data_IF_181113984904
#
_entry.id   IF_181113984904
#
_cell.length_a   1.000
_cell.length_b   1.000
_cell.length_c   1.000
_cell.angle_alpha   90.00
_cell.angle_beta   90.00
_cell.angle_gamma   90.00
#
_symmetry.space_group_name_H-M   'P 1'
#
loop_
_entity.id
_entity.type
_entity.pdbx_description
1 polymer ?
#
# COMPACT_ATOMS: atom_id res chain seq x y z
N UNK A 1 7.00 -14.48 2.88
CA UNK A 1 7.37 -12.78 2.42
C UNK A 1 7.51 -12.27 3.43
N UNK A 2 9.09 -11.85 3.65
CA UNK A 2 9.47 -10.76 5.04
C UNK A 2 8.49 -9.65 5.10
N UNK A 3 7.47 -9.20 6.18
CA UNK A 3 6.74 -8.46 6.88
C UNK A 3 8.14 -6.78 6.80
N UNK A 4 8.95 -7.03 6.62
CA UNK A 4 10.27 -5.85 6.92
C UNK A 4 10.32 -5.51 5.24
N UNK A 5 10.47 -6.18 4.36
CA UNK A 5 10.22 -6.28 2.57
C UNK A 5 9.26 -5.44 2.34
N UNK A 6 7.78 -5.23 2.81
CA UNK A 6 6.80 -4.37 2.58
C UNK A 6 6.91 -3.21 3.49
N UNK A 7 7.39 -3.00 4.81
CA UNK A 7 7.62 -2.07 5.18
C UNK A 7 8.69 -0.91 4.30
N UNK A 8 9.73 -1.40 4.06
CA UNK A 8 10.89 -0.26 3.20
C UNK A 8 10.01 -0.11 2.06
N UNK A 9 9.69 -1.10 0.87
CA UNK A 9 9.25 -0.81 -0.27
C UNK A 9 7.93 0.09 0.16
N UNK A 10 6.52 0.16 0.70
CA UNK A 10 6.03 0.71 0.86
C UNK A 10 6.47 2.21 1.66
N UNK A 11 6.97 2.33 2.30
CA UNK A 11 8.28 3.21 3.01
C UNK A 11 8.84 4.26 1.60
N UNK A 12 9.30 3.79 1.14
CA UNK A 12 9.90 4.19 -0.05
C UNK A 12 8.90 4.30 -1.36
N UNK A 13 8.18 3.95 -1.39
CA UNK A 13 6.91 4.25 -2.60
C UNK A 13 6.41 5.89 -2.22
N UNK A 14 5.56 5.69 -0.67
CA UNK A 14 5.02 6.87 -0.44
C UNK A 14 5.95 7.62 -0.52
N UNK A 15 6.92 7.64 0.34
CA UNK A 15 8.37 9.16 0.54
C UNK A 15 8.94 9.45 -1.33
N UNK A 16 8.94 8.56 -2.08
CA UNK A 16 8.95 8.97 -3.24
C UNK A 16 8.02 9.69 -4.26
N UNK A 17 6.79 9.58 -3.95
CA UNK A 17 5.69 10.35 -4.44
C UNK A 17 5.68 11.35 -3.64
N UNK A 18 5.54 11.42 -2.38
CA UNK A 18 5.79 12.90 -1.70
C UNK A 18 6.69 13.87 -1.91
N UNK A 19 7.93 13.27 -2.76
CA UNK A 19 8.85 14.36 -3.17
C UNK A 19 8.45 14.39 -4.64
N UNK A 20 8.05 13.64 -5.58
CA UNK A 20 8.21 13.85 -6.75
C UNK A 20 6.99 13.86 -7.24
N UNK A 21 5.88 14.16 -6.40
CA UNK A 21 4.38 14.06 -7.10
C UNK A 21 3.53 15.25 -6.44
N UNK A 22 3.22 16.36 -6.66
CA UNK A 22 2.34 17.47 -6.00
C UNK A 22 1.50 16.94 -5.71
N UNK A 23 0.87 17.05 -4.61
CA UNK A 23 -0.70 16.72 -4.12
C UNK A 23 -0.79 15.36 -3.22
N UNK A 24 0.57 14.88 -2.39
CA UNK A 24 0.38 13.95 -1.27
C UNK A 24 1.30 14.55 -0.49
N UNK A 25 0.56 15.01 1.13
CA UNK A 25 1.03 16.48 1.95
C UNK A 25 -0.04 16.00 3.10
N UNK A 26 0.60 15.31 3.87
CA UNK A 26 0.27 14.90 5.71
C UNK A 26 0.94 15.71 6.14
N UNK A 27 0.35 16.45 7.13
CA UNK A 27 0.61 17.59 8.04
C UNK A 27 1.46 17.20 9.05
N UNK A 28 1.87 15.54 9.21
CA UNK A 28 2.40 15.25 10.43
C UNK A 28 3.15 13.95 9.60
N UNK A 29 4.31 13.36 10.31
CA UNK A 29 5.08 12.37 9.76
C UNK A 29 4.28 10.96 10.35
N UNK A 30 3.55 10.81 11.66
CA UNK A 30 2.19 10.08 11.85
C UNK A 30 1.63 9.33 11.09
N UNK A 31 1.20 10.66 9.92
CA UNK A 31 0.39 9.33 8.81
C UNK A 31 0.96 8.58 8.05
N UNK A 32 2.14 9.38 7.18
CA UNK A 32 2.56 8.44 5.96
C UNK A 32 3.34 7.29 7.17
N UNK A 33 3.74 7.16 8.37
CA UNK A 33 4.78 5.87 9.05
C UNK A 33 3.36 5.08 9.16
N UNK A 34 2.47 5.72 9.96
CA UNK A 34 1.06 5.44 10.17
C UNK A 34 0.54 4.50 8.66
N UNK A 35 0.52 4.84 7.48
CA UNK A 35 0.18 4.50 6.71
C UNK A 35 0.77 2.55 6.13
N UNK A 36 2.31 2.90 6.27
CA UNK A 36 3.46 1.88 6.21
C UNK A 36 2.81 0.52 7.34
N UNK A 37 2.72 1.33 8.03
CA UNK A 37 2.67 -0.15 9.21
C UNK A 37 1.41 -0.61 9.17
N UNK A 38 -0.03 0.22 8.65
CA UNK A 38 -1.07 -0.23 8.19
C UNK A 38 -1.00 -1.16 7.45
N UNK A 39 -0.63 -0.89 6.44
CA UNK A 39 -0.59 -1.66 5.09
C UNK A 39 0.45 -2.81 4.89
N UNK A 40 1.46 -2.44 5.46
CA UNK A 40 2.67 -3.71 5.52
C UNK A 40 1.38 -4.83 6.73
N UNK A 41 1.04 -4.77 7.93
CA UNK A 41 0.33 -5.69 8.44
C UNK A 41 -1.10 -6.02 7.76
N UNK A 42 -2.17 -5.17 7.09
CA UNK A 42 -2.82 -5.60 6.65
C UNK A 42 -2.80 -6.66 5.44
N UNK A 43 -1.46 -6.20 4.78
CA UNK A 43 -0.96 -6.73 3.66
C UNK A 43 -0.26 -8.14 3.95
N UNK A 44 0.01 -7.78 5.09
CA UNK A 44 0.55 -9.53 5.59
C UNK A 44 -0.38 -10.33 6.02
N UNK A 45 -1.85 -10.46 6.78
CA UNK A 45 -2.25 -10.87 7.48
C UNK A 45 -3.01 -11.61 5.73
N UNK A 46 -3.42 -10.57 5.08
CA UNK A 46 -3.93 -10.78 3.61
C UNK A 46 -3.16 -11.77 3.04
N UNK A 47 -1.92 -11.59 3.13
CA UNK A 47 -1.11 -13.01 2.36
C UNK A 47 -1.60 -14.57 2.92
N UNK A 48 -1.83 -14.31 4.14
CA UNK A 48 -2.82 -16.02 4.42
C UNK A 48 -3.52 -15.84 4.52
N UNK A 49 -4.56 -15.24 4.23
CA UNK A 49 -6.13 -15.39 4.38
C UNK A 49 -6.46 -15.55 2.83
N UNK A 50 -6.87 -14.00 2.06
CA UNK A 50 -7.21 -13.73 1.01
C UNK A 50 -6.31 -14.51 -0.20
N UNK A 51 -5.12 -13.88 -0.12
CA UNK A 51 -4.58 -14.36 -1.16
C UNK A 51 -4.92 -15.97 -1.86
N UNK A 52 -4.60 -17.18 -0.95
CA UNK A 52 -4.70 -18.48 -0.86
C UNK A 52 -5.95 -18.87 -1.96
N UNK A 53 -6.77 -17.65 -1.54
CA UNK A 53 -8.66 -18.24 -1.75
C UNK A 53 -8.97 -17.22 -3.19
N UNK A 54 -8.59 -16.38 -3.22
CA UNK A 54 -8.89 -15.14 -4.43
C UNK A 54 -7.91 -15.09 -5.22
N UNK A 55 -6.80 -15.81 -5.27
CA UNK A 55 -5.81 -15.71 -6.15
C UNK A 55 -5.07 -14.55 -6.30
N UNK A 56 -4.12 -14.28 -6.98
CA UNK A 56 -3.52 -13.23 -7.09
C UNK A 56 -3.80 -12.01 -7.66
N UNK A 57 -4.56 -11.99 -8.86
CA UNK A 57 -5.11 -10.60 -9.16
C UNK A 57 -6.49 -9.69 -8.93
N UNK A 58 -6.96 -10.77 -7.91
CA UNK A 58 -8.22 -10.21 -7.21
C UNK A 58 -7.54 -10.13 -6.01
N UNK A 59 -6.84 -10.40 -4.74
CA UNK A 59 -6.41 -9.92 -3.68
C UNK A 59 -5.81 -8.42 -4.00
N UNK A 60 -4.88 -8.38 -5.67
CA UNK A 60 -4.26 -7.34 -5.84
C UNK A 60 -5.03 -5.66 -5.72
N UNK A 61 -6.10 -6.64 -6.42
CA UNK A 61 -6.96 -5.46 -6.96
C UNK A 61 -7.66 -4.58 -5.70
N UNK A 62 -8.32 -5.95 -4.81
CA UNK A 62 -8.80 -5.81 -3.57
C UNK A 62 -7.84 -4.46 -2.67
N UNK A 63 -6.51 -4.83 -2.32
CA UNK A 63 -5.59 -4.75 -1.76
C UNK A 63 -5.06 -3.20 -2.14
N UNK A 64 -5.11 -3.18 -3.59
CA UNK A 64 -4.87 -1.52 -4.29
C UNK A 64 -6.07 -0.57 -3.83
N UNK A 65 -7.37 -0.84 -3.75
CA UNK A 65 -8.27 -0.06 -3.48
C UNK A 65 -8.32 0.24 -2.17
N UNK A 66 -7.72 -0.78 -1.68
CA UNK A 66 -7.91 -0.54 -0.04
C UNK A 66 -7.07 0.66 0.32
N UNK A 67 -5.43 0.38 -0.22
CA UNK A 67 -4.57 1.54 -0.22
C UNK A 67 -4.90 2.85 -0.65
N UNK A 68 -5.70 2.96 -2.06
CA UNK A 68 -6.45 4.35 -2.24
C UNK A 68 -7.27 4.97 -1.04
N UNK A 69 -7.95 4.38 -0.82
CA UNK A 69 -9.14 4.38 0.05
C UNK A 69 -8.39 5.31 1.05
N UNK A 70 -7.32 4.31 1.81
CA UNK A 70 -6.79 5.08 2.78
C UNK A 70 -5.81 6.15 2.91
N UNK A 71 -5.30 5.98 1.56
CA UNK A 71 -4.02 7.17 1.58
C UNK A 71 -5.05 8.45 1.46
N UNK A 72 -5.63 8.23 0.44
CA UNK A 72 -7.23 9.69 0.29
C UNK A 72 -7.80 9.62 1.64
N UNK A 73 -8.56 8.84 1.98
CA UNK A 73 -9.00 8.93 3.75
C UNK A 73 -8.07 9.46 4.49
N UNK A 74 -7.14 9.06 4.73
CA UNK A 74 -6.38 9.37 5.79
C UNK A 74 -6.03 11.46 6.36
N UNK A 75 -6.13 12.14 4.86
CA UNK A 75 -6.23 13.15 4.93
C UNK A 75 -7.43 13.88 5.82
N UNK A 76 -8.51 13.24 5.93
CA UNK A 76 -9.20 13.95 6.95
C UNK A 76 -9.32 13.71 8.84
N UNK A 77 -8.48 12.89 8.85
CA UNK A 77 -7.92 12.20 10.16
C UNK A 77 -6.83 13.23 10.85
N UNK A 78 -6.65 13.69 9.59
CA UNK A 78 -5.43 14.69 9.93
C UNK A 78 -5.16 16.51 9.66
N UNK A 79 -5.70 16.91 10.29
CA UNK A 79 -5.95 18.63 9.63
C UNK A 79 -4.59 18.76 9.17
N UNK A 80 -4.86 20.10 7.89
CA UNK A 80 -3.85 20.08 7.42
C UNK A 80 -3.52 19.85 6.52
N UNK A 81 -3.70 18.38 6.07
CA UNK A 81 -3.27 17.63 4.62
C UNK A 81 -4.04 17.66 3.92
N UNK A 82 -3.58 17.13 2.48
CA UNK A 82 -3.82 17.77 1.58
C UNK A 82 -3.50 16.33 0.60
N UNK A 83 -4.03 15.86 0.15
CA UNK A 83 -4.36 14.57 -0.44
C UNK A 83 -5.17 14.27 -1.79
N UNK A 84 -4.63 14.54 -3.50
CA UNK A 84 -5.39 14.70 -4.00
C UNK A 84 -5.90 13.33 -4.57
N UNK A 85 -6.70 13.17 -5.25
CA UNK A 85 -7.40 11.66 -5.02
C UNK A 85 -6.76 11.06 -6.48
N UNK A 86 -6.35 11.61 -7.86
CA UNK A 86 -5.46 11.12 -8.51
C UNK A 86 -4.43 10.66 -7.91
N UNK A 87 -3.49 11.25 -7.46
CA UNK A 87 -2.14 11.36 -6.69
C UNK A 87 -2.26 9.91 -5.59
N UNK A 88 -3.34 9.95 -5.07
CA UNK A 88 -3.72 8.49 -4.49
C UNK A 88 -4.06 7.27 -4.75
N UNK A 89 -4.70 7.51 -6.12
CA UNK A 89 -5.04 6.58 -7.05
C UNK A 89 -3.82 5.75 -7.74
N UNK A 90 -2.74 7.01 -8.09
CA UNK A 90 -1.32 6.23 -8.94
C UNK A 90 -0.50 5.46 -7.63
N UNK A 91 -0.66 5.85 -6.62
CA UNK A 91 0.34 5.87 -5.26
C UNK A 91 -0.27 4.29 -5.25
N UNK A 92 -1.85 3.85 -5.10
CA UNK A 92 -2.32 3.09 -4.77
C UNK A 92 -1.81 2.09 -5.80
N UNK A 93 -1.89 2.33 -7.11
CA UNK A 93 -1.57 1.42 -8.13
C UNK A 93 0.06 1.20 -7.93
N UNK A 94 0.47 2.12 -8.10
CA UNK A 94 2.58 1.51 -7.41
C UNK A 94 2.22 0.45 -6.84
N UNK A 95 2.21 0.74 -5.84
CA UNK A 95 1.84 -0.14 -4.48
C UNK A 95 1.13 -1.41 -5.15
N UNK A 96 0.41 -1.02 -5.15
CA UNK A 96 -0.57 -2.52 -6.02
C UNK A 96 0.15 -3.04 -7.09
N UNK A 97 1.14 -2.94 -8.06
CA UNK A 97 1.64 -3.55 -9.02
C UNK A 97 2.84 -3.82 -8.05
N UNK A 98 3.33 -3.32 -7.14
CA UNK A 98 4.32 -4.12 -5.81
C UNK A 98 3.91 -5.43 -5.17
N UNK A 99 2.65 -5.36 -4.79
CA UNK A 99 2.14 -6.14 -4.17
C UNK A 99 1.70 -7.78 -5.21
N UNK A 100 0.98 -7.26 -6.06
CA UNK A 100 1.15 -8.15 -7.14
C UNK A 100 2.28 -9.22 -7.41
N UNK A 101 3.35 -8.43 -7.83
CA UNK A 101 4.84 -9.28 -7.94
C UNK A 101 5.11 -9.67 -6.76
N UNK A 102 5.28 -9.55 -5.69
CA UNK A 102 5.20 -9.93 -4.37
C UNK A 102 3.95 -11.27 -4.20
N UNK A 103 2.98 -11.45 -3.97
CA UNK A 103 1.93 -12.04 -4.54
C UNK A 103 2.19 -13.58 -5.68
N UNK A 104 3.05 -12.75 -6.83
CA UNK A 104 3.29 -14.01 -7.42
C UNK A 104 5.10 -14.80 -6.92
N UNK A 105 5.81 -14.10 -5.99
CA UNK A 105 6.87 -15.11 -5.32
C UNK A 105 5.98 -15.93 -4.28
N UNK A 106 5.24 -15.19 -3.61
CA UNK A 106 4.68 -16.39 -2.31
C UNK A 106 4.26 -17.55 -2.94
N UNK A 107 2.83 -17.11 -3.91
CA UNK A 107 2.55 -18.58 -4.79
C UNK A 107 3.02 -19.62 -5.44
N UNK A 108 4.61 -18.98 -5.90
CA UNK A 108 5.30 -19.49 -6.21
C UNK A 108 6.14 -20.42 -5.78
N UNK A 109 6.81 -19.63 -4.29
CA UNK A 109 7.34 -20.66 -3.22
C UNK A 109 6.19 -21.60 -2.52
N UNK A 110 4.88 -21.41 -2.62
CA UNK A 110 4.04 -22.62 -2.11
C UNK A 110 3.60 -23.60 -2.90
N UNK A 111 4.19 -23.44 -4.20
CA UNK A 111 4.10 -24.79 -5.39
C UNK A 111 5.10 -25.55 -5.34
N UNK A 112 6.17 -25.23 -5.10
CA UNK A 112 7.62 -25.68 -4.93
C UNK A 112 7.58 -26.71 -3.92
#
# INVERSE_FOLDING_TARGET
MNFFLKIVIYAAVIHGVHLLVDGLHYSTLLAPVGLVFLFATVGHVADQWILPRWGNLLSTIAGSSFMVTVIWGAQFLFPGSLVRFPVALVTGAVLGAVEYRMHMDILKARNA
#
